data_IF_002387022181
#
_entry.id   IF_002387022181
#
_cell.length_a   1.000
_cell.length_b   1.000
_cell.length_c   1.000
_cell.angle_alpha   90.00
_cell.angle_beta   90.00
_cell.angle_gamma   90.00
#
_symmetry.space_group_name_H-M   'P 1'
#
loop_
_entity.id
_entity.type
_entity.pdbx_description
1 polymer ?
#
# COMPACT_ATOMS: atom_id res chain seq x y z
N UNK A 1 14.22 9.72 -5.24
CA UNK A 1 13.19 8.63 -5.11
C UNK A 1 13.29 8.00 -3.73
N UNK A 2 11.77 8.16 -2.87
CA UNK A 2 11.83 7.74 -1.70
C UNK A 2 11.07 6.35 -1.63
N UNK A 3 11.19 5.28 -1.06
CA UNK A 3 10.03 4.41 -1.24
C UNK A 3 8.77 4.73 -0.26
N UNK A 4 7.64 4.57 0.03
CA UNK A 4 6.07 4.85 0.57
C UNK A 4 6.38 3.48 0.92
N UNK A 5 6.43 3.26 2.05
CA UNK A 5 5.79 2.23 2.84
C UNK A 5 5.13 2.16 4.19
N UNK A 6 3.78 1.61 4.14
CA UNK A 6 3.35 1.13 5.08
C UNK A 6 3.97 0.12 6.07
N UNK A 7 3.50 0.93 7.92
CA UNK A 7 4.24 -0.13 8.46
C UNK A 7 3.53 -0.62 9.43
N UNK A 8 3.42 -2.25 9.81
CA UNK A 8 2.19 -2.62 10.51
C UNK A 8 3.16 -2.45 11.66
N UNK A 9 2.57 -2.15 12.63
CA UNK A 9 3.25 -2.12 14.32
C UNK A 9 1.55 -2.74 14.96
N UNK A 10 1.34 -3.78 15.39
CA UNK A 10 0.53 -3.88 15.60
C UNK A 10 -0.82 -3.36 16.88
N UNK A 11 -1.77 -2.88 16.72
CA UNK A 11 -2.40 -1.83 17.42
C UNK A 11 -2.98 -2.65 19.09
N UNK A 12 -2.79 -4.00 18.91
CA UNK A 12 -2.57 -4.46 20.56
C UNK A 12 -1.20 -4.72 21.15
N UNK A 13 -1.18 -4.03 22.55
CA UNK A 13 -0.62 -3.90 23.22
C UNK A 13 -0.49 -2.70 24.17
N UNK A 14 0.70 -2.84 25.15
CA UNK A 14 0.59 -1.68 26.12
C UNK A 14 1.01 -0.24 25.17
N UNK A 15 1.06 0.66 24.97
CA UNK A 15 1.68 1.99 25.04
C UNK A 15 3.67 1.53 24.97
N UNK A 16 3.88 1.31 25.92
CA UNK A 16 5.55 0.85 26.24
C UNK A 16 5.90 -0.47 25.21
N UNK A 17 4.89 -1.26 24.43
CA UNK A 17 5.58 -2.12 23.52
C UNK A 17 5.16 -1.54 22.55
N UNK A 18 4.21 -0.42 22.13
CA UNK A 18 4.00 0.37 20.89
C UNK A 18 5.11 1.01 20.50
N UNK A 19 5.97 1.38 21.76
CA UNK A 19 7.16 2.77 21.76
C UNK A 19 8.43 1.68 21.24
N UNK A 20 8.38 0.53 21.60
CA UNK A 20 9.65 -0.09 21.16
C UNK A 20 9.34 -0.64 20.38
N UNK A 21 8.52 -0.35 19.89
CA UNK A 21 7.93 -1.38 18.27
C UNK A 21 8.70 0.09 17.12
N UNK A 22 7.78 0.46 17.61
CA UNK A 22 8.40 2.54 16.98
C UNK A 22 10.19 2.33 16.75
N UNK A 23 10.76 2.26 18.20
CA UNK A 23 12.22 2.38 18.41
C UNK A 23 12.50 1.59 17.46
N UNK A 24 12.58 0.31 16.85
CA UNK A 24 12.68 -0.70 16.08
C UNK A 24 12.63 -0.41 14.71
N UNK A 25 11.58 0.33 14.60
CA UNK A 25 11.30 0.76 12.93
C UNK A 25 12.43 1.43 12.82
N UNK A 26 12.15 3.24 13.69
CA UNK A 26 13.55 4.10 13.62
C UNK A 26 15.06 3.88 13.05
N UNK A 27 15.16 2.89 14.35
CA UNK A 27 16.39 2.52 14.64
C UNK A 27 17.14 1.21 13.99
N UNK A 28 16.22 0.87 13.19
CA UNK A 28 16.47 -0.55 13.29
C UNK A 28 16.46 -0.98 11.48
N UNK A 29 15.17 -1.13 11.24
CA UNK A 29 14.51 -1.21 10.46
C UNK A 29 14.36 -0.43 8.68
N UNK A 30 14.36 1.08 9.56
CA UNK A 30 14.66 2.50 8.64
C UNK A 30 15.28 3.35 9.35
N UNK A 31 16.75 2.54 9.60
CA UNK A 31 17.95 3.40 10.42
C UNK A 31 18.25 4.95 9.04
N UNK A 32 18.41 6.02 9.44
CA UNK A 32 18.52 6.89 8.72
C UNK A 32 17.43 7.72 8.40
N UNK A 33 15.86 6.85 8.21
CA UNK A 33 14.90 7.71 7.78
C UNK A 33 14.17 8.67 9.14
N UNK A 34 13.80 9.71 8.96
CA UNK A 34 13.14 10.39 9.54
C UNK A 34 11.74 10.72 9.46
N UNK A 35 11.05 10.79 10.49
CA UNK A 35 9.63 11.38 10.62
C UNK A 35 9.67 12.77 10.04
N UNK A 36 8.71 12.94 9.51
CA UNK A 36 7.83 14.01 8.91
C UNK A 36 8.00 15.02 10.53
N UNK A 37 8.27 15.95 9.94
CA UNK A 37 8.04 17.14 11.45
C UNK A 37 6.50 18.05 11.04
N UNK A 38 5.88 18.04 12.46
CA UNK A 38 4.49 18.16 13.01
C UNK A 38 4.06 19.39 12.04
N UNK A 39 5.22 20.09 12.21
CA UNK A 39 5.22 22.05 11.31
C UNK A 39 5.35 21.74 9.69
N UNK A 40 5.43 20.93 9.36
CA UNK A 40 5.54 20.21 7.69
C UNK A 40 4.05 19.69 7.52
N UNK A 41 3.72 18.65 8.01
CA UNK A 41 2.54 17.69 8.25
C UNK A 41 1.07 19.30 8.31
N UNK A 42 1.05 19.82 7.38
CA UNK A 42 -0.41 21.25 7.15
C UNK A 42 -1.45 20.17 7.33
N UNK A 43 -2.59 21.13 7.96
CA UNK A 43 -4.05 21.16 7.30
C UNK A 43 -3.90 21.94 6.37
N UNK A 44 -4.89 20.98 5.00
CA UNK A 44 -5.98 21.88 3.95
C UNK A 44 -6.36 22.97 4.34
N UNK A 45 -5.50 23.79 3.67
CA UNK A 45 -5.82 25.45 3.45
C UNK A 45 -5.87 26.23 1.66
N UNK A 46 -6.84 26.81 1.64
CA UNK A 46 -6.79 27.59 0.34
C UNK A 46 -5.49 28.96 0.49
N UNK A 47 -5.34 29.27 1.46
CA UNK A 47 -4.01 30.02 1.53
C UNK A 47 -2.98 29.34 2.28
N UNK A 48 -2.17 28.56 1.26
CA UNK A 48 -1.47 27.80 1.95
C UNK A 48 0.21 27.81 1.59
N UNK A 49 1.40 27.19 2.24
CA UNK A 49 2.62 27.24 2.04
C UNK A 49 3.22 26.01 1.57
N UNK A 50 3.89 26.10 0.48
CA UNK A 50 4.49 24.95 0.19
C UNK A 50 4.94 24.84 0.68
N UNK A 51 5.32 22.94 0.98
CA UNK A 51 6.21 21.89 1.55
C UNK A 51 7.60 22.12 1.00
N UNK A 52 7.88 22.45 -0.58
CA UNK A 52 9.12 22.72 -0.91
C UNK A 52 9.46 22.87 -2.10
N UNK A 53 10.40 23.30 -2.95
CA UNK A 53 10.45 23.44 -4.66
C UNK A 53 10.78 22.08 -5.13
N UNK A 54 10.44 21.52 -6.27
CA UNK A 54 11.18 20.94 -7.14
C UNK A 54 12.04 20.87 -8.32
N UNK A 55 13.00 22.20 -7.65
CA UNK A 55 14.00 22.66 -8.60
C UNK A 55 15.58 22.61 -8.72
N UNK A 56 15.41 21.15 -8.28
CA UNK A 56 16.99 20.44 -8.20
C UNK A 56 17.93 20.97 -7.50
N UNK A 57 17.52 21.86 -6.20
CA UNK A 57 18.29 22.44 -5.17
C UNK A 57 18.88 21.74 -3.83
N UNK A 58 20.27 21.94 -3.47
CA UNK A 58 19.93 21.13 -1.87
C UNK A 58 18.85 20.88 -0.93
N UNK A 59 18.72 22.34 -1.03
CA UNK A 59 17.56 22.10 -0.16
C UNK A 59 16.37 21.10 -0.30
N UNK A 60 16.21 20.33 -1.26
CA UNK A 60 15.56 18.74 -1.28
C UNK A 60 15.76 17.97 -0.69
N UNK A 61 17.69 17.97 -0.41
CA UNK A 61 17.55 16.52 0.35
C UNK A 61 17.02 16.23 1.04
N UNK A 62 16.59 17.59 2.07
CA UNK A 62 16.13 16.62 3.27
C UNK A 62 15.23 16.07 3.52
N UNK A 63 14.48 15.62 1.90
CA UNK A 63 13.20 14.83 1.35
C UNK A 63 13.88 13.64 1.24
N UNK A 64 15.29 13.11 1.01
CA UNK A 64 15.63 11.70 0.14
C UNK A 64 15.52 10.49 1.47
N UNK A 65 16.01 11.54 2.79
CA UNK A 65 15.43 10.34 4.03
C UNK A 65 13.65 10.81 4.98
N UNK A 66 13.12 11.22 4.10
CA UNK A 66 11.44 11.71 4.68
C UNK A 66 10.76 10.45 4.82
N UNK A 67 10.22 10.00 5.65
CA UNK A 67 8.91 9.00 5.80
C UNK A 67 8.08 9.60 6.11
N UNK A 68 7.18 9.03 4.63
CA UNK A 68 5.72 9.26 5.36
C UNK A 68 4.92 8.13 5.43
N UNK A 69 4.06 8.28 6.73
CA UNK A 69 3.68 7.03 7.57
C UNK A 69 2.23 7.46 7.32
N UNK A 70 1.24 6.26 7.40
CA UNK A 70 -0.21 6.05 6.67
C UNK A 70 -0.56 5.49 8.02
N UNK A 71 -1.63 5.66 8.44
CA UNK A 71 -2.19 5.11 9.59
C UNK A 71 -2.85 3.59 9.17
N UNK A 72 -2.75 2.06 9.62
CA UNK A 72 -3.16 1.30 9.13
C UNK A 72 -3.79 0.28 10.49
N UNK A 73 -5.09 -0.54 10.19
CA UNK A 73 -5.77 -1.36 11.01
C UNK A 73 -4.60 -1.91 11.96
N UNK A 74 -3.79 -2.24 11.85
CA UNK A 74 -2.57 -2.59 12.50
C UNK A 74 -1.96 -2.20 13.42
N UNK A 75 -2.46 -0.30 13.18
CA UNK A 75 -1.33 0.25 14.15
C UNK A 75 -2.43 0.74 15.04
N UNK A 76 -3.77 1.70 14.65
CA UNK A 76 -4.54 2.77 15.28
C UNK A 76 -6.11 1.62 15.31
N UNK A 77 -6.50 0.25 14.60
CA UNK A 77 -7.07 -0.28 14.73
C UNK A 77 -8.72 -0.06 13.82
N UNK A 78 -9.53 -1.22 13.28
CA UNK A 78 -10.68 -0.31 12.34
C UNK A 78 -11.42 0.54 13.34
N UNK A 79 -12.97 0.94 12.56
CA UNK A 79 -13.42 2.43 13.32
C UNK A 79 -14.03 1.47 14.68
N UNK A 80 -14.64 0.19 15.01
CA UNK A 80 -14.38 -0.55 16.31
C UNK A 80 -13.51 -0.65 17.00
N UNK A 81 -12.24 -0.52 16.75
CA UNK A 81 -11.30 -0.62 17.53
C UNK A 81 -10.47 0.77 17.61
N UNK A 82 -10.92 1.69 16.84
CA UNK A 82 -9.98 2.89 17.46
C UNK A 82 -10.64 3.87 18.30
N UNK A 83 -9.29 3.99 19.49
CA UNK A 83 -9.43 5.19 20.37
C UNK A 83 -8.51 6.70 20.08
N UNK A 84 -8.89 7.65 20.52
CA UNK A 84 -8.34 8.54 21.37
C UNK A 84 -7.10 8.22 21.37
N UNK A 85 -6.73 7.59 22.47
CA UNK A 85 -5.27 6.76 23.10
C UNK A 85 -4.73 6.43 21.56
N UNK A 86 -4.94 5.45 21.01
CA UNK A 86 -4.50 4.61 20.13
C UNK A 86 -4.04 5.34 18.79
N UNK A 87 -5.00 6.79 18.34
CA UNK A 87 -4.38 7.72 17.64
C UNK A 87 -2.90 9.11 17.85
N UNK A 88 -3.85 9.27 19.50
CA UNK A 88 -2.14 10.13 20.02
C UNK A 88 -0.98 8.96 20.27
N UNK A 89 -0.75 7.90 20.32
CA UNK A 89 0.08 6.90 20.59
C UNK A 89 0.86 6.84 18.93
N UNK A 90 0.18 7.00 17.92
CA UNK A 90 0.67 6.66 17.13
C UNK A 90 0.94 7.98 15.88
N UNK A 91 0.43 8.96 16.54
CA UNK A 91 0.60 10.24 16.00
C UNK A 91 2.23 10.99 16.73
N UNK A 92 2.18 10.77 18.07
CA UNK A 92 3.50 10.79 18.97
C UNK A 92 4.95 9.85 17.82
N UNK A 93 4.84 8.81 17.79
CA UNK A 93 5.64 7.89 16.74
C UNK A 93 5.74 7.87 15.73
N UNK A 94 4.97 8.25 14.45
CA UNK A 94 4.90 8.33 13.16
C UNK A 94 4.65 9.20 12.66
N UNK A 95 3.82 10.63 13.43
CA UNK A 95 3.15 11.41 12.36
C UNK A 95 1.88 11.48 12.69
N UNK A 96 1.09 12.74 12.34
CA UNK A 96 -0.24 13.15 11.88
C UNK A 96 -0.99 12.42 11.22
N UNK A 97 -1.78 10.99 11.54
CA UNK A 97 -2.82 10.65 10.54
C UNK A 97 -3.73 11.30 9.42
N UNK A 98 -3.95 12.93 9.40
CA UNK A 98 -4.29 13.35 8.49
C UNK A 98 -3.63 14.64 8.30
N UNK A 99 -2.69 14.86 6.37
CA UNK A 99 -2.06 16.13 6.78
C UNK A 99 -1.78 16.30 4.87
N UNK A 100 -1.22 17.38 4.80
CA UNK A 100 -1.73 17.25 3.50
C UNK A 100 0.27 17.91 3.53
N UNK A 101 0.62 17.96 1.86
CA UNK A 101 1.97 18.63 1.94
C UNK A 101 2.11 18.90 -0.03
N UNK A 102 2.42 20.01 -0.47
CA UNK A 102 2.75 20.55 -1.53
C UNK A 102 3.48 20.73 -1.89
N UNK A 103 4.10 20.36 -3.49
CA UNK A 103 5.49 20.96 -4.06
C UNK A 103 5.01 21.30 -5.37
N UNK A 104 5.70 22.55 -5.54
CA UNK A 104 6.02 23.17 -7.17
C UNK A 104 7.05 23.17 -7.20
N UNK A 105 6.57 22.60 -8.77
CA UNK A 105 7.85 22.76 -9.78
C UNK A 105 8.64 24.45 -10.02
N UNK A 106 9.54 25.24 -10.36
CA UNK A 106 9.62 26.17 -10.55
C UNK A 106 9.27 26.13 -12.17
N UNK A 107 8.76 26.70 -12.91
CA UNK A 107 8.97 27.08 -14.63
C UNK A 107 9.94 28.38 -14.55
N UNK A 108 11.21 27.93 -15.39
CA UNK A 108 11.94 29.01 -15.80
C UNK A 108 12.35 29.31 -16.90
N UNK A 109 11.91 28.27 -17.92
CA UNK A 109 11.71 28.45 -19.53
C UNK A 109 10.51 29.71 -19.34
N UNK A 110 10.72 30.89 -20.38
CA UNK A 110 10.16 31.88 -20.99
C UNK A 110 8.99 31.70 -21.99
N UNK A 111 8.84 30.57 -22.42
CA UNK A 111 8.45 29.86 -23.58
C UNK A 111 7.32 29.28 -22.74
N UNK A 112 7.07 29.08 -21.44
CA UNK A 112 5.84 28.76 -20.77
C UNK A 112 5.32 29.85 -19.44
N UNK A 113 6.25 30.14 -18.98
CA UNK A 113 5.83 31.28 -18.02
C UNK A 113 4.79 32.54 -18.20
N UNK A 114 4.50 32.75 -19.93
CA UNK A 114 3.73 33.54 -20.64
C UNK A 114 2.28 32.59 -20.55
N UNK A 115 2.61 31.47 -20.85
CA UNK A 115 0.89 30.56 -20.51
C UNK A 115 0.43 30.30 -19.31
N UNK A 116 1.59 30.67 -18.59
CA UNK A 116 0.95 29.76 -16.53
C UNK A 116 -0.17 31.68 -16.50
N UNK A 117 -1.54 31.23 -15.80
CA UNK A 117 -2.45 31.82 -14.93
C UNK A 117 -1.59 32.88 -14.15
N UNK A 118 -1.88 34.14 -14.23
CA UNK A 118 -1.54 35.33 -13.44
C UNK A 118 -2.67 36.44 -13.38
N UNK A 119 -3.16 36.72 -12.79
CA UNK A 119 -4.24 37.23 -12.56
C UNK A 119 -4.34 38.97 -12.61
N UNK A 120 -2.70 39.38 -13.31
CA UNK A 120 -2.87 40.54 -13.94
C UNK A 120 -2.27 40.93 -15.46
N UNK A 121 -1.48 39.34 -15.83
CA UNK A 121 -0.86 39.28 -17.18
C UNK A 121 -1.79 37.71 -18.02
N UNK A 122 -2.39 37.47 -17.49
CA UNK A 122 -3.40 36.40 -18.31
C UNK A 122 -4.05 35.77 -17.04
N UNK A 123 -5.08 36.40 -17.28
CA UNK A 123 -6.81 36.04 -16.35
C UNK A 123 -7.36 34.99 -16.46
N UNK A 124 -6.80 34.64 -17.76
CA UNK A 124 -7.70 33.47 -18.20
C UNK A 124 -7.32 32.58 -18.51
N UNK A 125 -5.77 32.12 -18.43
CA UNK A 125 -5.50 31.35 -18.38
C UNK A 125 -5.37 29.82 -17.50
N UNK A 126 -5.25 28.32 -18.16
CA UNK A 126 -6.17 27.68 -17.19
C UNK A 126 -4.61 26.35 -16.28
N UNK A 127 -3.64 26.88 -16.85
CA UNK A 127 -2.78 26.55 -16.41
C UNK A 127 -1.91 26.73 -15.28
N UNK A 128 -1.49 26.44 -14.55
CA UNK A 128 -1.10 26.70 -12.80
C UNK A 128 0.49 26.15 -12.97
N UNK A 129 1.19 26.98 -11.70
CA UNK A 129 2.35 26.55 -11.42
C UNK A 129 2.41 25.01 -11.32
N UNK A 130 3.12 24.15 -11.88
CA UNK A 130 2.81 22.53 -11.95
C UNK A 130 3.23 22.18 -9.94
N UNK A 131 2.13 21.71 -9.56
CA UNK A 131 2.23 21.34 -8.72
C UNK A 131 1.63 19.60 -8.03
N UNK A 132 2.66 18.74 -7.30
CA UNK A 132 2.09 17.64 -6.89
C UNK A 132 1.72 18.17 -5.45
N UNK A 133 0.55 17.88 -5.08
CA UNK A 133 -0.25 17.47 -3.91
C UNK A 133 -0.05 16.58 -3.88
N UNK A 134 0.20 16.28 -1.93
CA UNK A 134 0.37 14.68 -1.29
C UNK A 134 -0.37 14.53 -0.42
N UNK A 135 -1.69 13.86 -0.32
CA UNK A 135 -2.67 14.27 0.62
C UNK A 135 -2.81 12.60 1.78
N UNK A 136 -2.21 12.43 3.16
CA UNK A 136 -2.51 11.67 3.71
C UNK A 136 -3.54 11.54 4.74
N UNK A 137 -4.67 10.64 4.20
CA UNK A 137 -5.81 10.25 5.17
C UNK A 137 -5.81 8.89 5.75
N UNK A 138 -6.15 9.27 7.12
CA UNK A 138 -6.44 8.29 8.22
C UNK A 138 -7.80 7.91 7.81
N UNK A 139 -8.49 6.59 6.68
CA UNK A 139 -9.47 6.23 6.27
C UNK A 139 -10.01 5.17 7.12
N UNK A 140 -9.62 4.52 8.20
CA UNK A 140 -10.24 3.60 9.14
C UNK A 140 -11.10 3.88 10.10
N UNK A 141 -12.05 4.77 9.86
CA UNK A 141 -13.00 5.01 10.48
C UNK A 141 -13.97 6.16 9.34
N UNK A 142 -13.91 6.28 8.64
CA UNK A 142 -14.85 6.59 7.23
C UNK A 142 -15.92 5.52 7.49
N UNK A 143 -16.31 4.78 7.54
CA UNK A 143 -16.99 3.12 7.53
C UNK A 143 -17.51 3.55 9.08
N UNK A 144 -18.98 3.50 8.77
CA UNK A 144 -19.98 3.05 10.43
C UNK A 144 -20.13 1.47 10.75
N UNK A 145 -20.54 1.28 11.72
CA UNK A 145 -20.37 2.43 13.13
C UNK A 145 -19.03 2.64 13.10
N UNK A 146 -18.42 4.00 13.96
CA UNK A 146 -16.98 4.44 14.54
C UNK A 146 -17.51 4.51 15.96
N UNK A 147 -16.13 3.69 16.70
CA UNK A 147 -16.24 3.37 18.13
C UNK A 147 -16.13 5.32 18.85
N UNK A 148 -15.09 5.86 18.15
CA UNK A 148 -14.64 7.17 18.08
C UNK A 148 -15.66 8.13 17.68
N UNK A 149 -17.09 8.89 17.96
CA UNK A 149 -17.22 9.71 16.81
C UNK A 149 -16.36 10.96 16.94
N UNK A 150 -15.69 11.45 18.12
CA UNK A 150 -15.12 13.35 17.64
C UNK A 150 -13.94 12.45 16.54
N UNK A 151 -12.66 11.61 16.53
CA UNK A 151 -12.05 10.73 16.16
C UNK A 151 -12.92 10.37 14.05
N UNK A 152 -13.64 10.24 14.07
CA UNK A 152 -14.62 10.21 12.79
C UNK A 152 -14.71 11.83 12.12
N UNK A 153 -15.34 12.42 13.50
CA UNK A 153 -15.82 14.01 12.82
C UNK A 153 -14.61 14.77 12.01
N UNK A 154 -13.24 14.55 13.22
CA UNK A 154 -12.34 14.87 12.64
C UNK A 154 -11.95 14.61 11.09
N UNK A 155 -11.83 13.30 10.87
CA UNK A 155 -11.55 12.50 9.47
C UNK A 155 -12.32 13.61 8.21
N UNK A 156 -14.01 13.14 8.64
CA UNK A 156 -15.09 14.14 7.63
C UNK A 156 -14.39 15.62 7.29
N UNK A 157 -13.89 16.33 8.53
CA UNK A 157 -13.64 17.92 8.86
C UNK A 157 -12.24 17.73 7.76
N UNK A 158 -11.25 16.90 7.68
CA UNK A 158 -9.87 17.21 6.76
C UNK A 158 -10.50 16.57 5.42
N UNK A 159 -11.46 15.84 4.95
CA UNK A 159 -11.50 15.48 3.77
C UNK A 159 -12.51 16.72 3.37
N UNK A 160 -13.61 17.36 3.95
CA UNK A 160 -13.77 18.80 3.32
C UNK A 160 -13.03 19.71 3.36
N UNK A 161 -11.88 20.03 3.95
CA UNK A 161 -10.91 20.91 4.17
C UNK A 161 -10.23 20.75 2.63
N UNK A 162 -9.67 19.26 2.51
CA UNK A 162 -9.47 18.93 1.14
C UNK A 162 -9.93 19.30 0.09
N UNK A 163 -11.63 18.94 -0.20
CA UNK A 163 -12.24 19.39 -0.87
C UNK A 163 -12.18 20.82 -1.08
N UNK A 164 -12.37 21.38 -0.45
CA UNK A 164 -12.65 23.10 -0.75
C UNK A 164 -11.51 24.44 -0.91
N UNK A 165 -10.41 23.57 -0.68
CA UNK A 165 -8.98 23.90 -0.83
C UNK A 165 -8.17 23.11 -2.01
N UNK A 166 -9.12 22.41 -2.69
CA UNK A 166 -8.61 22.27 -4.23
C UNK A 166 -8.44 22.83 -5.19
N UNK A 167 -8.06 23.22 -6.28
CA UNK A 167 -7.96 23.94 -7.53
C UNK A 167 -9.26 23.16 -7.80
N UNK A 168 -9.69 24.36 -8.96
CA UNK A 168 -10.62 24.14 -9.90
C UNK A 168 -10.32 22.76 -10.74
N UNK A 169 -11.40 22.22 -11.26
CA UNK A 169 -11.36 20.61 -12.29
C UNK A 169 -10.47 21.48 -13.50
N UNK A 170 -10.80 22.40 -13.89
CA UNK A 170 -10.35 22.93 -15.54
C UNK A 170 -8.57 23.56 -14.97
N UNK A 171 -8.32 23.80 -13.78
CA UNK A 171 -6.74 23.87 -13.95
C UNK A 171 -6.04 23.10 -14.25
N UNK A 172 -4.79 23.07 -15.13
CA UNK A 172 -3.85 22.58 -15.74
C UNK A 172 -2.25 22.55 -14.99
N UNK A 173 -1.55 21.22 -14.46
CA UNK A 173 -0.47 21.42 -13.85
C UNK A 173 -0.06 20.57 -12.62
N UNK A 174 -1.51 20.36 -11.91
CA UNK A 174 -1.85 19.43 -10.65
C UNK A 174 -1.95 18.98 -10.82
N UNK A 175 -1.28 18.08 -9.46
CA UNK A 175 -1.75 15.95 -9.16
C UNK A 175 -1.91 15.91 -8.00
N UNK A 176 -2.79 15.52 -7.54
CA UNK A 176 -3.02 14.87 -6.28
C UNK A 176 -2.96 13.29 -6.00
N UNK A 177 -1.98 13.26 -4.99
CA UNK A 177 -1.30 11.71 -5.02
C UNK A 177 -2.33 11.76 -3.18
N UNK A 178 -3.17 10.96 -3.45
CA UNK A 178 -3.92 10.46 -1.74
C UNK A 178 -3.45 8.88 -1.37
N UNK A 179 -2.47 9.13 -0.01
CA UNK A 179 -2.05 8.31 0.51
C UNK A 179 -3.17 8.04 1.93
N UNK A 180 -3.51 6.38 1.72
CA UNK A 180 -4.54 6.07 2.84
C UNK A 180 -4.17 4.16 3.05
N UNK A 181 -4.92 4.22 3.70
CA UNK A 181 -4.81 2.39 4.06
C UNK A 181 -5.54 1.26 3.81
N UNK A 182 -6.99 1.45 3.96
CA UNK A 182 -8.29 0.45 3.19
C UNK A 182 -8.10 0.94 1.62
N UNK A 183 -8.14 0.10 0.81
CA UNK A 183 -8.37 0.17 -0.50
C UNK A 183 -9.88 0.30 -0.81
N UNK A 184 -10.36 1.10 -1.56
CA UNK A 184 -11.48 1.47 -2.02
C UNK A 184 -11.99 0.57 -2.61
N UNK A 185 -13.66 0.25 -2.38
CA UNK A 185 -14.73 -0.70 -2.70
C UNK A 185 -14.23 -1.17 -4.03
N UNK A 186 -14.67 -2.51 -4.37
CA UNK A 186 -14.07 -3.07 -6.04
C UNK A 186 -15.29 -4.72 -6.05
N UNK A 187 -15.87 -4.75 -6.82
CA UNK A 187 -16.83 -5.80 -6.86
C UNK A 187 -16.06 -7.01 -6.45
N UNK A 188 -16.60 -8.26 -6.34
CA UNK A 188 -15.78 -9.65 -6.22
C UNK A 188 -15.85 -9.96 -7.85
N UNK A 189 -14.54 -10.27 -7.89
CA UNK A 189 -13.84 -10.86 -8.90
C UNK A 189 -12.90 -10.19 -9.69
N UNK A 190 -12.88 -8.80 -9.00
CA UNK A 190 -12.16 -7.65 -9.67
C UNK A 190 -10.62 -8.28 -9.10
N UNK A 191 -10.36 -7.85 -7.91
CA UNK A 191 -9.59 -7.89 -7.01
C UNK A 191 -9.72 -9.64 -5.83
N UNK A 192 -8.03 -10.03 -5.81
CA UNK A 192 -8.47 -11.10 -4.68
C UNK A 192 -9.50 -11.13 -3.82
N UNK A 193 -9.09 -9.40 -3.00
CA UNK A 193 -10.10 -9.36 -1.65
C UNK A 193 -11.19 -8.71 -2.60
N UNK A 194 -12.25 -9.49 -2.02
CA UNK A 194 -13.68 -8.97 -1.97
C UNK A 194 -14.32 -8.15 -1.14
N UNK A 195 -15.29 -7.68 -0.93
CA UNK A 195 -15.84 -6.33 -0.73
C UNK A 195 -16.61 -7.05 0.80
N UNK A 196 -16.07 -6.99 2.24
CA UNK A 196 -16.42 -7.79 3.44
C UNK A 196 -16.23 -6.85 4.44
N UNK A 197 -16.95 -7.07 5.64
CA UNK A 197 -16.99 -5.78 6.74
C UNK A 197 -17.86 -7.35 8.35
N UNK A 198 -17.45 -7.04 8.83
CA UNK A 198 -17.35 -7.56 10.22
C UNK A 198 -17.43 -6.59 11.72
N UNK A 199 -18.48 -7.05 12.27
CA UNK A 199 -18.88 -6.29 13.11
C UNK A 199 -18.77 -6.76 15.04
N UNK A 200 -18.69 -5.86 15.75
CA UNK A 200 -18.25 -6.41 17.05
C UNK A 200 -19.44 -6.59 17.32
N UNK A 201 -19.77 -7.72 18.73
CA UNK A 201 -20.84 -8.17 19.15
C UNK A 201 -21.92 -7.32 19.43
N UNK A 202 -21.30 -6.30 20.36
CA UNK A 202 -21.69 -5.54 21.24
C UNK A 202 -21.77 -4.02 20.36
N UNK A 203 -21.82 -3.87 19.27
CA UNK A 203 -22.20 -3.00 18.51
C UNK A 203 -21.04 -1.90 18.50
N UNK A 204 -19.83 -2.07 18.99
CA UNK A 204 -18.78 -0.85 19.12
C UNK A 204 -18.23 -0.72 17.98
N UNK A 205 -18.66 -0.98 16.96
CA UNK A 205 -18.27 -1.06 15.69
C UNK A 205 -17.82 -1.65 14.54
N UNK A 206 -17.19 -0.99 13.42
CA UNK A 206 -16.23 -1.98 12.47
C UNK A 206 -15.26 -2.82 13.24
N UNK A 207 -14.79 -4.46 12.97
CA UNK A 207 -14.31 -5.52 13.82
C UNK A 207 -12.90 -5.90 12.58
N UNK A 208 -13.22 -5.75 11.57
CA UNK A 208 -12.82 -5.85 10.14
C UNK A 208 -13.22 -5.67 8.90
N UNK A 209 -12.70 -5.50 7.72
CA UNK A 209 -13.00 -5.11 6.85
C UNK A 209 -11.86 -4.59 5.69
N UNK A 210 -12.18 -5.37 4.48
CA UNK A 210 -11.21 -5.21 3.38
C UNK A 210 -11.34 -4.47 2.24
N UNK A 211 -12.22 -3.67 2.42
CA UNK A 211 -12.36 -2.40 1.69
C UNK A 211 -13.34 -1.46 2.21
N UNK A 212 -13.23 0.05 1.93
CA UNK A 212 -14.34 0.87 2.27
C UNK A 212 -15.70 0.12 1.66
N UNK A 213 -16.97 0.84 1.97
CA UNK A 213 -17.80 1.34 1.36
C UNK A 213 -17.74 1.55 0.19
N UNK A 214 -19.33 1.37 -0.73
CA UNK A 214 -19.34 2.21 -1.70
C UNK A 214 -19.47 3.50 -1.97
N UNK A 215 -20.13 4.07 -0.28
CA UNK A 215 -20.57 5.56 -0.33
C UNK A 215 -18.92 5.79 0.10
N UNK A 216 -18.04 5.45 0.95
CA UNK A 216 -17.09 6.19 1.19
C UNK A 216 -16.04 6.23 0.19
N UNK A 217 -16.10 5.38 -0.98
CA UNK A 217 -15.18 5.21 -2.01
C UNK A 217 -15.91 6.47 -3.06
N UNK A 218 -17.28 6.62 -3.20
CA UNK A 218 -17.89 7.81 -3.74
C UNK A 218 -17.31 9.37 -3.07
N UNK A 219 -16.84 9.26 -1.99
CA UNK A 219 -16.62 10.49 -1.26
C UNK A 219 -15.08 11.31 -2.14
N UNK A 220 -14.21 10.11 -2.16
CA UNK A 220 -12.65 10.17 -2.55
C UNK A 220 -12.83 10.96 -4.09
N UNK A 221 -13.82 10.15 -4.92
CA UNK A 221 -13.58 10.32 -6.62
C UNK A 221 -14.12 11.04 -6.93
N UNK A 222 -15.60 11.90 -6.26
CA UNK A 222 -16.48 12.84 -6.62
C UNK A 222 -16.08 14.10 -5.72
N UNK A 223 -15.82 13.39 -4.87
CA UNK A 223 -15.40 14.63 -3.80
C UNK A 223 -13.99 15.15 -3.84
N UNK A 224 -12.98 14.19 -3.93
CA UNK A 224 -11.25 14.71 -3.53
C UNK A 224 -10.97 15.27 -5.13
N UNK A 225 -11.38 14.38 -5.91
CA UNK A 225 -11.17 14.37 -7.84
C UNK A 225 -11.97 15.30 -8.36
N UNK A 226 -13.05 14.95 -7.71
CA UNK A 226 -14.16 16.07 -8.26
C UNK A 226 -14.59 15.60 -9.80
N UNK A 227 -14.67 14.11 -10.04
CA UNK A 227 -15.21 13.30 -10.96
C UNK A 227 -16.67 13.02 -11.36
N UNK A 228 -17.57 13.33 -12.12
CA UNK A 228 -18.46 13.01 -12.27
C UNK A 228 -19.06 12.61 -13.85
N UNK A 229 -20.43 11.97 -13.74
CA UNK A 229 -21.06 11.48 -14.40
C UNK A 229 -21.58 12.39 -15.13
N UNK A 230 -21.53 13.21 -14.81
CA UNK A 230 -22.45 14.47 -16.02
C UNK A 230 -21.12 14.53 -16.77
N UNK A 231 -21.64 15.07 -18.10
CA UNK A 231 -20.68 15.73 -19.22
C UNK A 231 -20.61 16.86 -19.34
N UNK A 232 -21.70 18.01 -18.60
CA UNK A 232 -21.83 19.10 -18.39
C UNK A 232 -21.68 19.62 -17.40
N UNK A 233 -21.23 19.07 -16.63
CA UNK A 233 -20.58 19.35 -14.97
C UNK A 233 -18.97 20.19 -15.76
N UNK A 234 -18.22 21.17 -14.76
CA UNK A 234 -17.23 21.63 -14.64
C UNK A 234 -16.01 20.43 -15.23
N UNK A 235 -15.15 21.14 -15.81
CA UNK A 235 -14.25 20.10 -16.50
C UNK A 235 -14.72 19.12 -17.12
N UNK A 236 -15.85 18.82 -17.88
CA UNK A 236 -16.96 18.05 -18.31
C UNK A 236 -17.19 16.65 -17.70
N UNK A 237 -16.90 17.22 -16.17
CA UNK A 237 -16.89 15.92 -15.20
C UNK A 237 -15.27 14.88 -15.22
N UNK A 238 -14.45 15.44 -15.82
CA UNK A 238 -13.03 14.68 -16.01
C UNK A 238 -12.31 14.80 -14.37
N UNK A 239 -12.84 16.09 -13.71
CA UNK A 239 -12.30 16.30 -12.21
C UNK A 239 -10.35 16.39 -12.32
N UNK A 240 -9.99 16.58 -11.26
CA UNK A 240 -8.72 17.06 -11.20
C UNK A 240 -7.33 15.71 -11.11
N UNK A 241 -6.52 15.67 -12.37
CA UNK A 241 -5.31 15.39 -12.40
C UNK A 241 -5.06 14.19 -10.92
N UNK A 242 -4.85 13.05 -11.12
CA UNK A 242 -4.48 12.09 -9.52
C UNK A 242 -4.40 10.86 -9.23
N UNK A 243 -3.96 10.02 -8.19
CA UNK A 243 -3.85 8.69 -8.12
C UNK A 243 -3.66 8.46 -6.89
N UNK A 244 -4.81 7.13 -6.44
CA UNK A 244 -4.65 6.99 -4.87
C UNK A 244 -3.52 5.96 -4.94
N UNK A 245 -2.60 5.70 -4.02
CA UNK A 245 -2.11 4.78 -3.33
C UNK A 245 -2.21 3.98 -2.07
N UNK A 246 -2.51 3.11 -1.69
CA UNK A 246 -2.69 2.19 -0.48
C UNK A 246 -1.94 1.18 -0.20
N UNK A 247 -2.37 0.64 0.90
CA UNK A 247 -1.40 -0.93 1.61
C UNK A 247 -2.72 -1.78 1.18
N UNK A 248 -2.66 -2.77 2.35
CA UNK A 248 -3.42 -3.78 2.79
C UNK A 248 -3.10 -4.99 2.84
N UNK A 249 -3.59 -6.14 3.37
CA UNK A 249 -2.94 -7.04 3.99
C UNK A 249 -2.46 -8.04 3.26
N UNK A 250 -3.01 -8.10 1.75
CA UNK A 250 -2.37 -9.55 1.29
C UNK A 250 -1.75 -9.04 -0.01
N UNK A 251 -3.20 -9.15 -1.55
CA UNK A 251 -2.34 -9.45 -2.33
C UNK A 251 -2.32 -7.87 -3.60
N UNK A 252 -2.71 -7.24 -3.27
CA UNK A 252 -2.27 -6.22 -3.61
C UNK A 252 -3.46 -5.75 -5.38
N UNK A 253 -3.91 -4.58 -5.43
CA UNK A 253 -4.37 -4.58 -6.50
C UNK A 253 -4.70 -3.28 -7.24
N UNK A 254 -4.19 -3.49 -8.68
CA UNK A 254 -4.31 -2.36 -9.34
C UNK A 254 -5.15 -2.11 -10.52
N UNK A 255 -6.40 -1.21 -9.84
CA UNK A 255 -6.96 -0.71 -10.71
C UNK A 255 -7.78 0.39 -11.14
N UNK A 256 -8.64 0.44 -12.02
CA UNK A 256 -9.28 2.10 -13.23
C UNK A 256 -10.56 1.93 -12.62
N UNK A 257 -11.19 3.19 -11.88
CA UNK A 257 -12.58 3.29 -11.45
C UNK A 257 -12.84 4.40 -12.61
N UNK A 258 -14.01 3.95 -13.34
CA UNK A 258 -14.72 5.19 -14.30
C UNK A 258 -16.04 4.97 -14.20
N UNK A 259 -16.33 6.26 -14.73
CA UNK A 259 -17.90 6.47 -15.08
C UNK A 259 -17.47 6.38 -16.24
N UNK A 260 -19.05 5.59 -17.10
CA UNK A 260 -19.37 6.20 -18.55
C UNK A 260 -20.34 6.65 -18.89
N UNK A 261 -19.89 8.08 -19.30
CA UNK A 261 -20.82 9.00 -19.37
C UNK A 261 -21.93 9.10 -20.61
N UNK A 262 -21.89 7.98 -21.41
CA UNK A 262 -22.76 7.82 -22.79
C UNK A 262 -23.51 6.32 -21.99
N UNK A 263 -23.22 5.94 -21.08
CA UNK A 263 -24.16 4.83 -20.15
C UNK A 263 -25.13 4.68 -19.65
N UNK A 264 -26.50 5.33 -20.29
CA UNK A 264 -27.51 6.07 -19.64
C UNK A 264 -28.28 7.39 -19.37
N UNK A 265 -29.27 7.84 -19.90
CA UNK A 265 -30.25 8.78 -20.26
C UNK A 265 -29.60 10.13 -19.41
N UNK A 266 -29.44 10.06 -17.52
CA UNK A 266 -29.07 11.04 -16.61
C UNK A 266 -27.71 10.83 -15.77
N UNK A 267 -27.44 11.59 -15.49
CA UNK A 267 -26.49 11.09 -14.74
C UNK A 267 -26.56 10.62 -13.42
N UNK A 268 -27.69 10.25 -12.72
CA UNK A 268 -27.72 9.74 -11.74
C UNK A 268 -28.32 8.13 -12.44
N UNK A 269 -28.40 7.65 -13.26
CA UNK A 269 -28.66 6.32 -13.73
C UNK A 269 -27.12 5.87 -14.22
N UNK A 270 -25.81 6.11 -14.18
CA UNK A 270 -24.55 6.20 -14.19
C UNK A 270 -23.86 5.83 -13.02
N UNK A 271 -23.24 4.50 -13.65
CA UNK A 271 -22.41 3.94 -12.05
C UNK A 271 -21.02 4.17 -12.01
N UNK A 272 -20.39 4.00 -11.15
CA UNK A 272 -18.90 3.37 -11.35
C UNK A 272 -18.50 2.26 -11.86
N UNK A 273 -18.02 1.81 -12.45
CA UNK A 273 -17.30 0.77 -13.32
C UNK A 273 -16.00 0.56 -12.46
N UNK A 274 -15.15 -0.50 -12.58
CA UNK A 274 -14.03 -1.11 -12.44
C UNK A 274 -13.23 -1.96 -13.27
N UNK A 275 -11.90 -1.57 -13.25
CA UNK A 275 -11.37 -2.82 -14.30
C UNK A 275 -10.17 -2.87 -13.70
N UNK A 276 -9.51 -4.05 -14.15
CA UNK A 276 -8.14 -4.06 -13.07
C UNK A 276 -7.05 -2.93 -14.31
N UNK A 277 -5.82 -2.48 -14.48
CA UNK A 277 -5.42 -1.33 -15.12
C UNK A 277 -4.90 -2.56 -16.32
N UNK A 278 -4.40 -3.41 -16.50
CA UNK A 278 -4.25 -3.89 -17.51
C UNK A 278 -5.04 -4.08 -18.97
N UNK A 279 -6.32 -4.81 -18.05
CA UNK A 279 -7.57 -4.24 -18.65
C UNK A 279 -8.09 -3.23 -19.32
N UNK A 280 -8.34 -2.42 -18.43
CA UNK A 280 -8.45 -0.83 -18.92
C UNK A 280 -8.15 -0.21 -20.20
N UNK A 281 -6.49 -0.47 -19.99
CA UNK A 281 -5.52 -0.21 -21.37
C UNK A 281 -6.15 -0.94 -22.24
N UNK A 282 -6.41 -2.60 -22.32
CA UNK A 282 -6.51 -3.11 -23.60
C UNK A 282 -7.99 -2.49 -24.14
N UNK A 283 -8.72 -2.21 -23.23
CA UNK A 283 -10.06 -1.78 -24.15
C UNK A 283 -10.26 -0.54 -23.96
N UNK A 284 -8.59 0.33 -24.22
CA UNK A 284 -8.83 1.61 -24.74
C UNK A 284 -9.44 2.92 -23.63
N UNK A 285 -10.16 2.48 -22.36
CA UNK A 285 -10.87 3.10 -21.83
C UNK A 285 -10.19 4.11 -20.74
N UNK A 286 -9.17 3.92 -21.07
CA UNK A 286 -7.95 4.94 -20.02
C UNK A 286 -8.25 6.38 -21.14
N UNK A 287 -8.33 7.20 -20.29
CA UNK A 287 -8.36 8.91 -20.66
C UNK A 287 -9.31 9.16 -21.57
N UNK A 288 -10.03 8.31 -22.19
CA UNK A 288 -11.04 8.86 -23.29
C UNK A 288 -12.31 9.86 -22.67
N UNK A 289 -12.65 11.17 -23.32
CA UNK A 289 -13.66 12.27 -23.06
C UNK A 289 -14.45 11.92 -22.07
N UNK A 290 -15.69 10.41 -22.96
CA UNK A 290 -16.60 10.28 -22.72
C UNK A 290 -16.95 9.43 -21.35
N UNK A 291 -15.13 8.59 -20.88
CA UNK A 291 -14.98 7.62 -19.70
C UNK A 291 -13.88 8.59 -18.54
N UNK A 292 -14.23 9.39 -17.76
CA UNK A 292 -13.72 9.77 -16.68
C UNK A 292 -13.21 8.85 -15.76
N UNK A 293 -12.27 8.52 -15.45
CA UNK A 293 -11.78 7.70 -14.69
C UNK A 293 -10.21 8.17 -14.00
N UNK A 294 -10.00 6.90 -12.66
CA UNK A 294 -9.09 7.28 -12.20
C UNK A 294 -7.95 6.09 -11.41
N UNK A 295 -6.95 5.87 -11.59
CA UNK A 295 -6.38 4.59 -10.91
C UNK A 295 -6.14 4.91 -9.73
N UNK A 296 -6.34 3.68 -9.01
CA UNK A 296 -5.99 3.25 -7.76
C UNK A 296 -4.56 2.31 -7.70
N UNK A 297 -4.01 2.08 -6.80
CA UNK A 297 -2.94 1.07 -6.60
C UNK A 297 -2.90 0.76 -5.20
N UNK A 298 -3.38 -0.53 -4.67
CA UNK A 298 -3.25 -1.23 -3.63
C UNK A 298 -1.61 -1.80 -3.75
N UNK A 299 -0.83 -1.44 -3.15
CA UNK A 299 0.93 -2.45 -3.15
C UNK A 299 0.69 -3.50 -2.44
N UNK A 300 1.32 -4.60 -2.80
CA UNK A 300 1.01 -5.73 -2.14
C UNK A 300 1.72 -5.96 -0.99
N UNK A 301 1.26 -6.83 -0.16
CA UNK A 301 2.18 -6.72 1.16
C UNK A 301 3.34 -6.98 1.35
N UNK A 302 4.15 -6.69 2.17
CA UNK A 302 5.59 -6.53 2.55
C UNK A 302 5.99 -7.72 3.18
N UNK A 303 4.62 -8.66 4.07
CA UNK A 303 4.73 -9.81 4.75
C UNK A 303 5.70 -10.99 3.28
N UNK A 304 6.00 -11.68 4.72
CA UNK A 304 6.94 -12.63 3.53
C UNK A 304 6.28 -14.10 2.93
N UNK A 305 5.09 -13.94 3.27
CA UNK A 305 4.14 -15.19 2.82
C UNK A 305 3.37 -14.28 0.87
N UNK A 306 3.54 -13.03 1.29
CA UNK A 306 3.03 -12.20 -0.49
C UNK A 306 3.95 -11.93 -0.81
N UNK A 307 5.49 -12.17 -0.82
CA UNK A 307 6.73 -12.13 -1.32
C UNK A 307 7.33 -11.21 -1.28
N UNK A 308 7.00 -10.47 0.24
CA UNK A 308 8.04 -9.65 0.39
C UNK A 308 8.11 -8.16 -0.55
N UNK A 309 6.77 -7.49 -0.81
CA UNK A 309 6.24 -6.44 -1.88
C UNK A 309 7.10 -4.98 -1.70
N UNK A 310 7.25 -4.10 -2.54
CA UNK A 310 7.77 -2.55 -2.31
C UNK A 310 6.84 -2.36 -3.14
N UNK A 311 6.23 -1.06 -3.40
CA UNK A 311 6.16 0.16 -4.84
C UNK A 311 6.79 1.07 -4.55
N UNK A 312 7.25 0.91 -6.49
CA UNK A 312 7.88 2.44 -6.63
C UNK A 312 7.13 3.44 -7.42
N UNK A 313 6.90 4.61 -7.20
CA UNK A 313 5.98 5.38 -7.36
C UNK A 313 7.44 6.50 -7.91
N UNK A 314 7.38 6.76 -9.58
CA UNK A 314 8.09 7.72 -10.00
C UNK A 314 7.11 8.85 -10.90
N UNK A 315 7.21 9.87 -10.90
CA UNK A 315 6.32 11.17 -11.22
C UNK A 315 7.48 12.03 -11.93
N UNK A 316 6.93 12.77 -13.54
CA UNK A 316 7.91 13.30 -13.92
C UNK A 316 6.73 14.63 -14.72
N UNK A 317 6.86 15.51 -14.98
CA UNK A 317 6.59 16.52 -15.36
C UNK A 317 6.65 16.89 -17.04
N UNK A 318 5.39 17.19 -17.64
CA UNK A 318 5.67 17.20 -19.22
C UNK A 318 5.34 18.63 -19.42
N UNK A 319 6.03 19.41 -19.90
CA UNK A 319 5.83 20.81 -20.33
C UNK A 319 5.19 21.00 -21.74
N UNK A 320 4.83 20.39 -22.39
CA UNK A 320 4.27 19.79 -23.47
C UNK A 320 2.79 19.94 -23.60
N UNK A 321 2.52 18.75 -22.68
CA UNK A 321 0.98 18.46 -22.25
C UNK A 321 0.37 19.56 -21.37
N UNK A 322 1.45 19.95 -20.50
CA UNK A 322 1.27 20.73 -19.03
C UNK A 322 0.80 19.84 -18.10
N UNK A 323 0.98 18.21 -18.25
CA UNK A 323 0.79 17.36 -17.07
C UNK A 323 1.62 16.60 -16.60
N UNK A 324 1.12 16.03 -15.06
CA UNK A 324 2.15 15.02 -14.48
C UNK A 324 2.11 13.58 -14.59
N UNK A 325 2.97 13.17 -15.17
CA UNK A 325 2.89 11.81 -15.84
C UNK A 325 3.72 11.03 -14.49
N UNK A 326 3.70 9.07 -14.56
CA UNK A 326 3.84 8.72 -13.60
C UNK A 326 3.98 7.20 -13.82
N UNK A 327 5.09 6.80 -13.31
CA UNK A 327 4.77 4.99 -13.73
C UNK A 327 4.82 4.51 -12.04
N UNK A 328 4.27 3.56 -12.00
CA UNK A 328 4.42 2.20 -10.71
C UNK A 328 4.88 0.94 -10.94
N UNK A 329 6.18 0.49 -10.25
CA UNK A 329 6.45 -0.81 -10.28
C UNK A 329 6.11 -1.22 -8.94
N UNK A 330 6.02 -2.91 -8.98
CA UNK A 330 6.24 -3.69 -8.14
C UNK A 330 7.48 -4.21 -7.36
N UNK A 331 8.41 -4.06 -6.63
CA UNK A 331 9.12 -5.01 -6.34
C UNK A 331 9.52 -5.54 -5.70
N UNK A 332 9.25 -7.46 -5.70
CA UNK A 332 9.14 -8.24 -5.04
C UNK A 332 10.35 -8.53 -4.58
N UNK A 333 10.66 -8.60 -3.06
CA UNK A 333 11.98 -8.88 -2.46
C UNK A 333 12.29 -10.69 -2.83
N UNK A 334 11.05 -11.33 -3.25
CA UNK A 334 11.06 -12.86 -3.20
C UNK A 334 10.78 -13.48 -1.67
N UNK A 335 10.69 -14.89 -1.93
CA UNK A 335 9.72 -15.47 -0.31
C UNK A 335 11.46 -15.37 0.22
N UNK A 336 11.45 -15.49 1.08
CA UNK A 336 12.31 -15.75 2.70
C UNK A 336 13.07 -17.37 2.58
N UNK A 337 12.90 -18.25 1.58
CA UNK A 337 13.66 -19.53 0.96
C UNK A 337 15.03 -19.38 1.25
N UNK A 338 15.70 -18.29 1.11
CA UNK A 338 16.65 -18.25 0.89
C UNK A 338 17.66 -17.64 2.72
N UNK A 339 16.73 -16.91 3.09
CA UNK A 339 16.58 -16.67 4.95
C UNK A 339 16.92 -18.15 5.78
N UNK A 340 15.42 -19.02 5.72
CA UNK A 340 15.25 -20.17 6.23
C UNK A 340 16.69 -21.31 6.03
N UNK A 341 17.09 -21.18 4.24
CA UNK A 341 18.54 -21.92 4.08
C UNK A 341 19.42 -21.72 4.75
N UNK A 342 19.43 -20.80 5.05
CA UNK A 342 20.87 -19.92 5.42
C UNK A 342 20.96 -20.37 7.31
N UNK A 343 19.42 -20.19 7.69
CA UNK A 343 19.82 -20.48 9.10
C UNK A 343 19.22 -21.88 9.65
N UNK A 344 19.27 -22.68 8.64
CA UNK A 344 18.57 -24.61 8.72
C UNK A 344 20.42 -24.86 8.48
N UNK A 345 21.07 -24.56 7.30
CA UNK A 345 22.45 -24.56 7.30
C UNK A 345 23.88 -24.52 8.62
N UNK A 346 23.64 -23.23 8.81
CA UNK A 346 24.04 -22.60 10.10
C UNK A 346 23.77 -23.61 11.16
N UNK A 347 22.41 -23.83 11.39
CA UNK A 347 21.76 -24.64 12.47
C UNK A 347 22.68 -25.80 12.32
N UNK A 348 23.14 -26.65 11.20
CA UNK A 348 23.20 -28.02 11.10
C UNK A 348 25.09 -28.00 11.08
N UNK A 349 25.68 -26.62 10.91
CA UNK A 349 26.72 -26.21 11.19
C UNK A 349 27.05 -26.55 12.73
N UNK A 350 26.39 -25.49 13.48
CA UNK A 350 26.53 -25.75 14.77
C UNK A 350 26.44 -26.97 15.48
N UNK A 351 25.29 -28.03 15.01
CA UNK A 351 24.93 -28.88 15.20
C UNK A 351 26.10 -29.98 15.16
N UNK A 352 26.87 -30.10 14.26
CA UNK A 352 28.05 -30.75 13.32
C UNK A 352 29.38 -30.40 14.51
N UNK A 353 29.38 -29.51 14.91
CA UNK A 353 30.29 -28.51 16.01
C UNK A 353 29.91 -29.36 17.21
N UNK A 354 29.20 -28.99 17.90
CA UNK A 354 28.39 -29.71 18.93
C UNK A 354 28.88 -31.10 19.35
N UNK A 355 28.25 -32.02 18.22
CA UNK A 355 28.58 -33.32 17.95
C UNK A 355 29.84 -33.77 18.16
N UNK A 356 31.26 -33.23 17.23
CA UNK A 356 32.37 -33.46 16.94
C UNK A 356 32.81 -33.01 18.22
N UNK A 357 32.79 -32.17 18.79
CA UNK A 357 33.16 -31.77 20.50
C UNK A 357 33.00 -32.56 21.30
N UNK A 358 31.91 -33.06 21.08
CA UNK A 358 31.09 -33.86 22.24
C UNK A 358 31.86 -35.65 22.36
N UNK A 359 32.32 -35.88 20.80
CA UNK A 359 33.07 -37.32 20.61
C UNK A 359 34.19 -37.31 20.79
N UNK A 360 35.17 -36.14 20.69
CA UNK A 360 36.37 -35.30 20.82
C UNK A 360 36.42 -35.69 22.53
N UNK A 361 35.68 -35.26 23.30
CA UNK A 361 35.71 -35.03 24.80
C UNK A 361 35.23 -36.95 25.17
N UNK A 362 34.54 -37.36 24.50
CA UNK A 362 34.32 -38.89 25.35
C UNK A 362 35.40 -39.60 24.52
N UNK A 363 36.03 -39.22 23.66
CA UNK A 363 37.45 -40.42 23.28
C UNK A 363 38.79 -40.27 23.89
N UNK A 364 38.39 -38.64 24.25
CA UNK A 364 39.75 -38.27 25.55
C UNK A 364 39.20 -39.05 26.52
N UNK A 365 37.92 -39.10 27.04
CA UNK A 365 37.73 -39.29 28.29
C UNK A 365 37.61 -41.38 28.16
N UNK A 366 38.20 -41.72 27.01
CA UNK A 366 38.72 -43.21 27.23
C UNK A 366 37.45 -44.02 26.66
N UNK A 367 36.43 -43.29 26.28
CA UNK A 367 35.05 -44.33 25.78
C UNK A 367 35.64 -44.67 23.99
N UNK A 368 35.56 -45.58 23.65
CA UNK A 368 35.77 -45.86 22.43
C UNK A 368 34.45 -46.23 21.36
N UNK A 369 34.21 -44.84 21.27
CA UNK A 369 33.33 -44.31 20.43
C UNK A 369 33.61 -44.95 18.40
N UNK A 370 34.89 -45.30 18.20
CA UNK A 370 35.28 -45.86 16.97
C UNK A 370 34.43 -46.81 16.90
N UNK A 371 34.34 -48.18 17.88
CA UNK A 371 33.49 -49.06 17.69
C UNK A 371 31.72 -49.29 17.99
N UNK A 372 31.47 -47.77 17.81
CA UNK A 372 30.16 -47.59 18.35
C UNK A 372 29.46 -47.03 16.88
N UNK A 373 30.34 -46.36 16.14
CA UNK A 373 29.48 -45.20 15.32
C UNK A 373 29.76 -46.38 14.47
N UNK A 374 30.98 -47.39 14.21
CA UNK A 374 30.63 -48.79 12.95
C UNK A 374 29.49 -49.79 13.28
N UNK A 375 29.16 -49.48 14.02
CA UNK A 375 27.70 -50.66 14.44
C UNK A 375 26.02 -49.48 14.23
N UNK A 376 26.56 -48.31 14.14
CA UNK A 376 25.52 -47.50 13.99
C UNK A 376 25.35 -47.19 12.53
N UNK A 377 26.72 -46.95 11.49
CA UNK A 377 26.65 -46.89 10.58
C UNK A 377 26.54 -48.07 9.54
N UNK A 378 26.62 -49.16 9.85
CA UNK A 378 25.91 -50.75 9.53
C UNK A 378 24.42 -50.50 9.85
N UNK A 379 23.87 -50.57 10.78
CA UNK A 379 22.20 -50.03 11.00
C UNK A 379 21.76 -48.99 9.76
N UNK A 380 22.41 -47.71 10.15
CA UNK A 380 22.02 -46.82 9.62
C UNK A 380 21.27 -47.52 7.88
N UNK A 381 22.51 -48.09 7.42
CA UNK A 381 22.74 -48.18 6.08
C UNK A 381 21.64 -49.81 5.57
N UNK A 382 21.57 -50.25 6.88
CA UNK A 382 20.44 -51.32 6.64
C UNK A 382 18.61 -50.79 6.65
N UNK A 383 18.61 -49.90 7.25
CA UNK A 383 17.41 -49.46 7.33
C UNK A 383 16.90 -48.09 6.13
N UNK A 384 18.47 -47.81 5.64
CA UNK A 384 18.20 -47.06 4.17
C UNK A 384 18.00 -47.83 3.22
N UNK A 385 18.32 -49.39 3.21
CA UNK A 385 18.38 -50.06 1.94
C UNK A 385 17.20 -50.85 2.10
N UNK A 386 16.64 -50.85 3.46
CA UNK A 386 14.58 -51.73 3.30
C UNK A 386 13.68 -50.40 2.89
N UNK A 387 14.48 -49.48 3.26
CA UNK A 387 13.37 -48.14 2.75
C UNK A 387 13.39 -47.88 1.34
N UNK A 388 14.60 -48.04 0.66
CA UNK A 388 14.96 -47.94 -0.97
C UNK A 388 14.22 -49.20 -1.52
N UNK A 389 14.31 -50.62 -0.71
CA UNK A 389 13.68 -51.58 -1.83
C UNK A 389 12.50 -51.47 -1.45
N UNK A 390 11.84 -51.20 -0.51
CA UNK A 390 10.23 -51.21 -0.08
C UNK A 390 9.29 -50.43 -1.57
N UNK A 391 9.80 -49.56 -2.26
CA UNK A 391 8.95 -48.52 -3.54
C UNK A 391 9.16 -49.49 -4.55
N UNK A 392 10.33 -50.30 -4.99
CA UNK A 392 10.07 -51.59 -5.87
C UNK A 392 8.94 -52.60 -5.56
N UNK A 393 8.62 -53.19 -5.04
CA UNK A 393 7.80 -54.62 -4.73
C UNK A 393 6.18 -54.02 -4.86
N UNK A 394 5.95 -53.41 -6.13
CA UNK A 394 4.33 -53.52 -6.69
C UNK A 394 4.22 -53.61 -7.75
N UNK A 395 4.35 -53.75 -8.75
CA UNK A 395 4.26 -54.71 -9.73
C UNK A 395 3.16 -55.39 -10.00
N UNK A 396 2.44 -55.49 -10.58
CA UNK A 396 0.39 -56.00 -10.97
C UNK A 396 0.74 -56.86 -11.78
N UNK A 397 0.61 -58.14 -11.57
CA UNK A 397 0.32 -59.13 -12.72
C UNK A 397 -0.65 -59.15 -13.52
N UNK A 398 -0.10 -59.27 -14.98
CA UNK A 398 -1.88 -59.63 -15.78
C UNK A 398 -2.37 -60.64 -15.72
N UNK A 399 -2.93 -61.29 -16.14
CA UNK A 399 -3.69 -62.38 -16.45
C UNK A 399 -4.96 -62.65 -17.02
N UNK A 400 -5.47 -62.67 -18.15
CA UNK A 400 -6.52 -63.04 -18.80
C UNK A 400 -7.07 -64.32 -18.50
N UNK A 401 -8.14 -65.01 -19.11
CA UNK A 401 -9.07 -65.32 -19.81
C UNK A 401 -10.61 -66.01 -19.24
N UNK A 402 -11.71 -65.83 -19.27
CA UNK A 402 -12.66 -66.86 -19.92
C UNK A 402 -13.61 -67.26 -18.72
N UNK A 403 -14.80 -67.14 -19.52
CA UNK A 403 -16.03 -67.20 -18.77
C UNK A 403 -16.79 -68.27 -18.64
N UNK A 404 -18.57 -68.49 -18.51
CA UNK A 404 -19.27 -69.20 -18.78
C UNK A 404 -20.70 -68.50 -18.79
N UNK A 405 -21.89 -68.50 -19.70
CA UNK A 405 -23.05 -68.34 -19.13
C UNK A 405 -23.61 -67.39 -19.11
#
# INVERSE_FOLDING_TARGET
MSPFLATCLAASGSTNEFEQRGDRFWNRAFKGGQRLPDDIAQWPNREYNISGRLDGSPEQDVWINRILNVAGNHDIGYAGDLTEERMERFERVFGKANYELRFELPITDPKYTSTVYDSEKNPDALRIAPEIRIIVINDMNLDTPAKSKPLQDQTYEFINAVITSSHAVEFEGHFTLVLTHIPMYKPAGVCVDAPFFDFHSDGDGIKEQYLLSEDATKGFWEGIFGVSGNPMAAGKGRGRPGLILNGHDHEGCDTYHYINQTNGTSAKDRSWEIKRWPEAKKLNIVGQEAIPGRRELTVRSMMGDFGGNTGLLSMWFNPETWEWEYEFAQCPLGRQHLWWFVHILDFGVVFLILVYGLVSILQAAGVDVDGNLGSFSRWLSSVVSELAYGETSSAVPNGKLKGKL
#
